data_IF_826080471554
#
_entry.id   IF_826080471554
#
_cell.length_a   1.000
_cell.length_b   1.000
_cell.length_c   1.000
_cell.angle_alpha   90.00
_cell.angle_beta   90.00
_cell.angle_gamma   90.00
#
_symmetry.space_group_name_H-M   'P 1'
#
loop_
_entity.id
_entity.type
_entity.pdbx_description
1 polymer ?
#
# COMPACT_ATOMS: atom_id res chain seq x y z
N UNK A 1 -3.57 -6.40 -11.30
CA UNK A 1 -3.00 -5.63 -11.75
C UNK A 1 -2.67 -4.21 -10.60
N UNK A 2 -1.30 -3.87 -10.87
CA UNK A 2 -1.17 -3.51 -10.14
C UNK A 2 -0.99 -1.61 -10.72
N UNK A 3 -1.79 -1.13 -9.86
CA UNK A 3 -2.09 0.21 -10.36
C UNK A 3 -1.28 1.43 -9.80
N UNK A 4 -0.35 1.46 -8.64
CA UNK A 4 0.22 2.36 -8.26
C UNK A 4 1.08 1.70 -6.98
N UNK A 5 2.09 2.35 -6.69
CA UNK A 5 2.91 2.50 -5.61
C UNK A 5 2.97 3.32 -4.32
N UNK A 6 2.77 3.12 -3.01
CA UNK A 6 3.69 4.00 -2.32
C UNK A 6 5.21 3.36 -1.51
N UNK A 7 5.54 4.29 -1.96
CA UNK A 7 7.31 4.28 -1.51
C UNK A 7 7.56 4.63 -0.06
N UNK A 8 8.79 4.53 0.78
CA UNK A 8 9.32 5.65 1.85
C UNK A 8 10.46 5.08 1.76
N UNK A 9 11.35 5.68 1.89
CA UNK A 9 12.86 5.39 2.40
C UNK A 9 13.25 4.56 1.42
N UNK A 10 13.03 3.97 0.92
CA UNK A 10 13.47 3.18 -0.20
C UNK A 10 14.49 3.79 -1.74
N UNK A 11 15.66 3.68 -1.14
CA UNK A 11 16.88 3.83 -2.45
C UNK A 11 16.86 5.55 -2.73
N UNK A 12 16.80 5.74 -3.62
CA UNK A 12 16.53 7.19 -4.19
C UNK A 12 15.48 8.18 -3.65
N UNK A 13 14.20 7.55 -3.46
CA UNK A 13 12.38 8.08 -2.46
C UNK A 13 13.33 7.92 -1.45
N UNK A 14 13.14 9.41 -1.26
CA UNK A 14 13.13 9.94 0.75
C UNK A 14 11.54 10.53 0.63
N UNK A 15 11.11 10.19 2.18
CA UNK A 15 10.04 10.29 2.63
C UNK A 15 9.00 9.82 1.63
N UNK A 16 7.73 9.65 1.74
CA UNK A 16 6.13 9.25 1.01
C UNK A 16 6.19 9.48 0.11
N UNK A 17 6.02 8.78 -1.21
CA UNK A 17 6.24 8.69 -2.72
C UNK A 17 4.77 7.91 -3.04
N UNK A 18 3.75 8.63 -3.75
CA UNK A 18 2.79 7.99 -4.73
C UNK A 18 3.29 7.99 -5.58
N UNK A 19 3.34 6.98 -6.65
CA UNK A 19 3.73 6.81 -7.91
C UNK A 19 2.34 5.93 -8.66
N UNK A 20 1.55 6.34 -9.64
CA UNK A 20 0.38 5.96 -10.20
C UNK A 20 1.59 5.41 -11.24
N UNK A 21 1.50 4.04 -12.03
CA UNK A 21 1.83 3.22 -12.86
C UNK A 21 1.22 2.74 -13.57
N UNK A 22 -0.36 2.88 -13.41
CA UNK A 22 -1.10 2.46 -14.78
C UNK A 22 -2.45 2.87 -14.32
N UNK A 23 -2.90 3.88 -15.43
CA UNK A 23 -4.78 3.60 -15.72
C UNK A 23 -5.03 2.57 -16.91
N UNK A 24 -4.69 1.83 -17.22
CA UNK A 24 -4.90 0.86 -18.45
C UNK A 24 -4.20 -0.15 -18.64
N UNK A 25 -4.87 -1.63 -18.21
CA UNK A 25 -4.06 -2.22 -18.34
C UNK A 25 -3.58 -3.12 -19.59
N UNK A 26 -3.00 -2.20 -20.42
CA UNK A 26 -2.30 -2.73 -21.60
C UNK A 26 -0.94 -2.44 -21.76
N UNK A 27 -0.35 -1.62 -21.21
CA UNK A 27 1.22 -0.97 -21.52
C UNK A 27 1.42 0.06 -20.53
N UNK A 28 2.37 0.61 -19.53
CA UNK A 28 3.02 1.56 -18.72
C UNK A 28 4.40 1.75 -19.03
N UNK A 29 4.83 3.11 -19.56
CA UNK A 29 6.43 3.38 -19.56
C UNK A 29 7.10 4.03 -18.34
N UNK A 30 8.13 4.13 -18.11
CA UNK A 30 8.57 4.72 -16.67
C UNK A 30 9.60 5.58 -17.13
N UNK A 31 9.34 6.76 -17.77
CA UNK A 31 10.26 7.53 -18.64
C UNK A 31 11.38 8.70 -17.76
N UNK A 32 11.99 9.19 -17.96
CA UNK A 32 13.16 10.23 -17.58
C UNK A 32 14.26 9.86 -17.40
N UNK A 33 15.21 10.80 -16.44
CA UNK A 33 16.73 10.78 -16.84
C UNK A 33 17.29 9.72 -15.92
N UNK A 34 18.93 9.51 -16.07
CA UNK A 34 19.02 8.71 -15.39
C UNK A 34 19.30 9.19 -14.00
N UNK A 35 19.51 7.75 -13.20
CA UNK A 35 19.17 8.04 -12.09
C UNK A 35 17.86 8.53 -11.20
N UNK A 36 17.29 9.08 -11.66
CA UNK A 36 15.59 9.55 -11.25
C UNK A 36 15.61 8.40 -10.40
N UNK A 37 15.27 7.66 -10.76
CA UNK A 37 14.36 6.30 -9.56
C UNK A 37 13.64 5.25 -10.51
N UNK A 38 13.66 5.30 -12.02
CA UNK A 38 13.02 4.12 -12.45
C UNK A 38 13.20 2.87 -12.30
N UNK A 39 14.21 2.19 -12.16
CA UNK A 39 14.70 1.13 -12.03
C UNK A 39 14.53 0.73 -10.69
N UNK A 40 14.76 1.81 -9.64
CA UNK A 40 13.87 1.66 -8.34
C UNK A 40 12.49 1.22 -7.82
N UNK A 41 11.61 1.97 -8.73
CA UNK A 41 10.24 1.65 -8.50
C UNK A 41 10.58 0.02 -9.44
N UNK A 42 10.62 -0.40 -9.92
CA UNK A 42 10.55 -1.63 -10.11
C UNK A 42 10.91 -2.59 -9.26
N UNK A 43 12.36 -2.69 -8.69
CA UNK A 43 12.79 -3.15 -8.03
C UNK A 43 12.10 -3.22 -6.64
N UNK A 44 11.44 -2.05 -6.26
CA UNK A 44 10.29 -2.22 -4.97
C UNK A 44 9.24 -2.81 -5.25
N UNK A 45 8.59 -3.13 -6.51
CA UNK A 45 7.88 -4.13 -6.82
C UNK A 45 8.40 -5.11 -7.09
N UNK A 46 9.25 -5.56 -7.23
CA UNK A 46 10.02 -7.23 -7.52
C UNK A 46 10.34 -7.72 -5.82
N UNK A 47 11.11 -6.37 -4.78
CA UNK A 47 11.06 -6.87 -3.83
C UNK A 47 9.62 -7.28 -2.67
N UNK A 48 8.88 -6.61 -2.95
CA UNK A 48 6.99 -7.30 -2.58
C UNK A 48 6.92 -8.72 -2.78
N UNK A 49 6.78 -8.48 -4.50
CA UNK A 49 6.02 -9.66 -5.19
C UNK A 49 6.80 -11.11 -5.76
N UNK A 50 8.25 -11.17 -5.20
CA UNK A 50 8.80 -12.15 -5.66
C UNK A 50 9.44 -12.79 -3.87
N UNK A 51 8.92 -11.81 -2.61
CA UNK A 51 9.29 -12.16 -1.48
C UNK A 51 11.54 -12.15 -1.31
N UNK A 52 11.92 -11.98 -2.18
CA UNK A 52 13.35 -12.50 -2.26
C UNK A 52 14.39 -11.25 -1.59
N UNK A 53 14.01 -10.31 -1.00
CA UNK A 53 15.04 -9.24 -1.12
C UNK A 53 14.37 -8.19 0.46
N UNK A 54 13.14 -8.35 0.65
CA UNK A 54 12.72 -7.09 1.76
C UNK A 54 13.76 -7.76 2.85
N UNK A 55 13.94 -8.96 3.38
CA UNK A 55 15.01 -8.77 4.64
C UNK A 55 16.10 -8.20 4.05
N UNK A 56 16.46 -7.90 3.16
CA UNK A 56 17.67 -7.34 2.55
C UNK A 56 17.07 -6.10 2.38
N UNK A 57 16.32 -5.44 2.56
CA UNK A 57 16.12 -3.77 2.25
C UNK A 57 17.17 -3.20 3.27
N UNK A 58 17.84 -2.83 2.54
CA UNK A 58 18.53 -1.75 2.94
C UNK A 58 18.31 -0.55 3.71
N UNK A 59 17.59 -0.91 4.59
CA UNK A 59 17.45 1.01 5.41
C UNK A 59 18.26 1.61 4.73
N UNK A 60 18.10 2.58 4.00
CA UNK A 60 19.29 3.88 3.21
C UNK A 60 20.06 4.06 4.97
N UNK A 61 21.35 3.87 4.47
CA UNK A 61 22.23 4.28 6.07
C UNK A 61 22.12 5.05 6.15
N UNK A 62 21.93 6.83 5.26
CA UNK A 62 21.62 7.92 5.41
C UNK A 62 20.22 8.13 6.80
N UNK A 63 19.53 7.21 6.35
CA UNK A 63 17.83 7.37 7.30
C UNK A 63 18.63 6.93 8.51
N UNK A 64 19.44 6.29 9.03
CA UNK A 64 19.69 5.91 9.84
C UNK A 64 21.19 6.49 10.60
N UNK A 65 21.74 7.18 9.70
CA UNK A 65 22.89 7.96 10.29
C UNK A 65 22.50 9.70 11.24
N UNK A 66 20.98 9.79 10.96
CA UNK A 66 20.22 11.09 10.96
C UNK A 66 19.06 10.59 12.29
N UNK A 67 19.49 9.49 12.93
CA UNK A 67 18.88 9.16 14.16
C UNK A 67 17.43 8.92 14.59
N UNK A 68 16.56 9.03 13.42
CA UNK A 68 14.89 9.30 13.74
C UNK A 68 14.86 7.72 13.61
N UNK A 69 14.21 7.52 14.89
CA UNK A 69 13.71 6.18 15.39
C UNK A 69 12.12 5.78 14.22
N UNK A 70 11.40 7.13 13.97
CA UNK A 70 10.66 7.40 12.91
C UNK A 70 10.48 7.21 11.46
N UNK A 71 10.99 6.73 10.66
CA UNK A 71 11.48 6.80 9.36
C UNK A 71 11.47 5.51 8.73
N UNK A 72 10.58 4.54 9.57
CA UNK A 72 10.33 3.09 8.56
C UNK A 72 10.06 3.03 6.78
N UNK A 73 11.26 2.86 6.24
CA UNK A 73 10.89 1.97 4.77
C UNK A 73 9.63 1.08 4.69
N UNK A 74 8.95 1.39 3.94
CA UNK A 74 7.59 0.51 3.53
C UNK A 74 7.86 0.52 1.46
N UNK A 75 6.97 -0.23 1.50
CA UNK A 75 6.58 -0.70 0.20
C UNK A 75 4.99 -0.82 -0.31
N UNK A 76 4.10 -0.33 -0.40
CA UNK A 76 2.63 -0.51 -0.76
C UNK A 76 2.53 -0.48 -2.26
N UNK A 77 2.02 -1.41 -2.76
CA UNK A 77 1.46 -2.24 -3.96
C UNK A 77 -0.04 -1.32 -4.09
N UNK A 78 -0.51 -0.56 -4.82
CA UNK A 78 -2.12 -0.43 -4.81
C UNK A 78 -2.51 -1.65 -6.09
N UNK A 79 -3.03 -2.67 -5.56
CA UNK A 79 -3.85 -3.90 -6.42
C UNK A 79 -5.48 -3.56 -7.03
N UNK A 80 -5.18 -3.39 -8.07
CA UNK A 80 -6.14 -3.93 -8.57
C UNK A 80 -6.55 -5.32 -9.30
N UNK A 81 -7.77 -6.07 -8.34
CA UNK A 81 -7.95 -7.54 -8.88
C UNK A 81 -9.35 -7.44 -9.14
N UNK A 82 -10.05 -8.56 -10.09
CA UNK A 82 -11.11 -8.57 -10.05
C UNK A 82 -11.45 -9.44 -9.50
N UNK A 83 -12.57 -9.44 -9.06
CA UNK A 83 -13.65 -10.13 -7.60
C UNK A 83 -13.58 -11.85 -7.97
N UNK A 84 -14.42 -11.36 -9.43
CA UNK A 84 -14.60 -13.29 -9.61
C UNK A 84 -12.61 -13.96 -10.10
N UNK A 85 -11.91 -13.40 -10.05
CA UNK A 85 -10.37 -14.19 -9.82
C UNK A 85 -9.86 -14.54 -8.48
N UNK A 86 -10.77 -13.92 -7.75
CA UNK A 86 -10.45 -13.80 -5.90
C UNK A 86 -10.92 -15.55 -5.54
N UNK A 87 -10.30 -16.83 -5.67
CA UNK A 87 -10.13 -17.99 -5.03
C UNK A 87 -9.68 -17.95 -3.43
N UNK A 88 -10.29 -17.52 -2.46
CA UNK A 88 -10.47 -17.07 -1.31
C UNK A 88 -11.73 -18.27 -0.28
N UNK A 89 -11.37 -18.36 1.08
CA UNK A 89 -12.29 -18.15 2.00
C UNK A 89 -13.58 -17.24 2.01
N UNK A 90 -14.09 -17.29 2.95
CA UNK A 90 -15.37 -16.39 2.98
C UNK A 90 -14.92 -14.97 3.88
N UNK A 91 -13.71 -15.07 4.77
CA UNK A 91 -13.29 -14.36 5.53
C UNK A 91 -12.47 -13.34 4.99
N UNK A 92 -11.16 -14.03 4.49
CA UNK A 92 -10.47 -13.27 3.99
C UNK A 92 -11.43 -12.54 2.52
N UNK A 93 -12.03 -13.28 1.92
CA UNK A 93 -13.08 -12.08 1.09
C UNK A 93 -13.33 -11.37 1.34
N UNK A 94 -14.22 -11.23 2.88
CA UNK A 94 -15.07 -10.39 3.15
C UNK A 94 -13.93 -9.26 3.63
N UNK A 95 -13.20 -9.68 4.57
CA UNK A 95 -11.85 -8.48 4.48
C UNK A 95 -11.14 -8.11 3.42
N UNK A 96 -11.56 -8.42 2.32
CA UNK A 96 -11.26 -7.46 0.96
C UNK A 96 -12.03 -6.71 0.28
N UNK A 97 -12.91 -7.10 0.88
CA UNK A 97 -14.45 -6.20 0.63
C UNK A 97 -14.63 -5.11 1.14
N UNK A 98 -14.29 -5.27 2.78
CA UNK A 98 -14.41 -4.18 3.34
C UNK A 98 -13.13 -2.66 2.85
N UNK A 99 -11.70 -3.52 3.30
CA UNK A 99 -10.41 -2.70 2.37
C UNK A 99 -10.90 -1.69 1.27
N UNK A 100 -11.22 -2.70 0.03
CA UNK A 100 -11.30 -2.58 -1.23
C UNK A 100 -12.74 -1.17 -1.04
N UNK A 101 -13.56 -1.33 -0.40
CA UNK A 101 -14.94 -0.41 -0.44
C UNK A 101 -14.56 1.08 0.22
N UNK A 102 -13.63 0.78 1.40
CA UNK A 102 -13.68 2.09 2.21
C UNK A 102 -12.45 2.39 1.19
N UNK A 103 -11.58 1.88 0.45
CA UNK A 103 -10.37 2.44 -0.92
C UNK A 103 -10.89 3.29 -1.32
N UNK A 104 -12.49 2.66 -2.29
CA UNK A 104 -12.80 3.43 -3.26
C UNK A 104 -14.21 4.56 -2.59
N UNK A 105 -13.72 4.82 -1.37
CA UNK A 105 -14.88 5.97 -1.20
C UNK A 105 -13.61 7.46 -0.30
N UNK A 106 -12.36 6.77 -0.07
CA UNK A 106 -11.75 7.84 1.06
C UNK A 106 -11.35 9.50 -0.14
N UNK A 107 -11.69 10.52 0.05
CA UNK A 107 -11.36 11.38 0.27
C UNK A 107 -9.93 12.46 0.72
N UNK A 108 -9.17 13.10 0.09
CA UNK A 108 -8.34 13.38 0.72
C UNK A 108 -8.28 14.01 2.03
N UNK A 109 -9.24 14.77 2.22
CA UNK A 109 -10.07 15.30 3.41
C UNK A 109 -9.72 14.33 4.80
N UNK A 110 -10.12 13.12 4.47
CA UNK A 110 -10.59 11.96 5.49
C UNK A 110 -8.97 11.86 5.87
N UNK A 111 -7.71 12.26 5.36
CA UNK A 111 -6.37 12.10 5.63
C UNK A 111 -5.75 13.51 6.77
N UNK A 112 -5.11 13.21 7.88
CA UNK A 112 -4.02 14.65 8.31
C UNK A 112 -2.98 15.24 7.00
N UNK A 113 -2.94 16.62 7.68
CA UNK A 113 -2.31 17.84 6.74
C UNK A 113 -0.94 16.94 6.25
N UNK A 114 -0.33 16.12 6.74
CA UNK A 114 1.02 16.21 6.30
C UNK A 114 0.69 14.64 5.16
N UNK A 115 0.13 14.30 5.55
CA UNK A 115 -0.44 13.11 4.37
C UNK A 115 -1.46 13.59 3.00
N UNK A 116 -1.89 14.86 3.56
CA UNK A 116 -3.03 15.34 1.90
C UNK A 116 -2.31 15.32 1.11
N UNK A 117 -1.37 15.82 0.62
CA UNK A 117 -0.72 15.56 -0.52
C UNK A 117 -0.54 14.50 -1.46
N UNK A 118 0.08 13.71 -0.51
CA UNK A 118 0.37 12.17 -0.40
C UNK A 118 -1.24 11.79 -1.14
N UNK A 119 -2.47 11.72 -0.62
CA UNK A 119 -3.70 11.27 -0.68
C UNK A 119 -3.97 11.80 -1.52
N UNK A 120 -4.23 13.13 -2.24
CA UNK A 120 -4.55 13.87 -3.19
C UNK A 120 -4.19 13.35 -4.43
N UNK A 121 -2.73 12.92 -4.62
CA UNK A 121 -2.40 11.93 -5.70
C UNK A 121 -2.55 10.87 -5.92
N UNK A 122 -3.15 10.17 -4.77
CA UNK A 122 -3.88 9.37 -5.01
C UNK A 122 -5.07 9.07 -5.26
N UNK A 123 -5.86 9.91 -4.70
CA UNK A 123 -7.60 10.42 -5.12
C UNK A 123 -7.24 10.63 -6.06
N UNK A 124 -6.64 11.65 -6.98
CA UNK A 124 -6.68 11.86 -8.79
C UNK A 124 -6.72 10.75 -9.60
N UNK A 125 -5.41 9.46 -9.06
CA UNK A 125 -5.34 8.55 -9.44
C UNK A 125 -6.85 7.96 -9.83
N UNK A 126 -7.20 7.53 -8.59
CA UNK A 126 -7.98 6.26 -7.88
C UNK A 126 -9.27 7.27 -9.31
N UNK A 127 -9.75 8.56 -9.30
CA UNK A 127 -10.84 8.93 -10.47
C UNK A 127 -11.17 8.52 -11.74
N UNK A 128 -9.47 8.56 -12.23
CA UNK A 128 -9.21 8.33 -13.20
C UNK A 128 -9.53 6.47 -13.77
N UNK A 129 -9.16 6.11 -12.47
CA UNK A 129 -9.48 4.11 -12.67
C UNK A 129 -10.89 4.06 -12.58
N UNK A 130 -11.88 5.08 -11.54
CA UNK A 130 -13.41 4.54 -11.79
C UNK A 130 -14.40 4.78 -13.23
N UNK A 131 -12.99 5.41 -14.13
CA UNK A 131 -13.86 5.61 -15.26
C UNK A 131 -13.52 4.53 -16.36
N UNK A 132 -13.31 3.39 -16.06
CA UNK A 132 -12.44 2.19 -16.18
C UNK A 132 -13.19 0.88 -15.80
N UNK A 133 -13.02 0.79 -14.76
CA UNK A 133 -13.48 -0.21 -13.46
C UNK A 133 -14.16 0.56 -12.67
N UNK A 134 -15.25 -0.71 -12.23
CA UNK A 134 -16.04 -0.32 -11.15
C UNK A 134 -16.09 -0.77 -10.16
N UNK A 135 -16.20 -0.37 -8.93
CA UNK A 135 -16.06 -1.31 -7.52
C UNK A 135 -16.82 -2.55 -7.40
N UNK A 136 -17.64 -2.28 -8.19
CA UNK A 136 -18.67 -4.13 -8.01
C UNK A 136 -18.12 -5.11 -8.39
N UNK A 137 -17.10 -4.73 -9.38
CA UNK A 137 -16.12 -5.83 -10.31
C UNK A 137 -15.07 -5.48 -9.83
N UNK A 138 -14.13 -5.07 -9.36
CA UNK A 138 -12.63 -5.13 -8.35
C UNK A 138 -12.94 -4.58 -7.15
N UNK A 139 -11.55 -5.21 -7.05
CA UNK A 139 -10.67 -4.74 -5.46
C UNK A 139 -10.10 -4.15 -5.73
N UNK A 140 -9.86 -2.55 -5.10
CA UNK A 140 -9.12 -2.05 -4.98
C UNK A 140 -8.26 -1.69 -3.48
N UNK A 141 -7.26 -2.71 -3.56
CA UNK A 141 -6.33 -3.04 -2.14
C UNK A 141 -5.11 -2.41 -2.01
N UNK A 142 -5.03 -1.75 -1.23
CA UNK A 142 -3.41 -1.13 -0.51
C UNK A 142 -3.07 -1.96 0.41
N UNK A 143 -2.04 -2.73 -0.39
CA UNK A 143 -1.11 -3.73 0.65
C UNK A 143 0.16 -3.74 0.12
N UNK A 144 1.04 -3.51 1.28
CA UNK A 144 2.07 -4.37 1.52
C UNK A 144 3.11 -4.51 2.44
N UNK A 145 4.25 -4.29 2.56
CA UNK A 145 5.40 -4.24 3.72
C UNK A 145 5.92 -3.21 4.46
N UNK A 146 6.18 -3.26 5.92
CA UNK A 146 6.56 -2.24 6.00
C UNK A 146 7.97 -2.72 7.28
N UNK A 147 9.26 -2.52 7.88
CA UNK A 147 10.38 -2.90 8.39
C UNK A 147 10.44 -2.02 9.28
N UNK A 148 10.21 -2.30 10.56
CA UNK A 148 10.45 -1.17 11.77
C UNK A 148 12.13 -1.40 11.95
N UNK A 149 12.99 -2.22 12.11
CA UNK A 149 14.20 -2.34 12.14
C UNK A 149 14.82 -3.01 11.16
N UNK A 150 16.21 -2.95 11.41
CA UNK A 150 17.09 -3.34 9.89
C UNK A 150 17.35 -5.01 10.15
N UNK A 151 17.00 -5.61 11.39
CA UNK A 151 17.09 -6.88 11.59
C UNK A 151 15.35 -7.37 11.98
N UNK A 152 14.37 -6.64 11.64
CA UNK A 152 13.62 -6.99 12.00
C UNK A 152 12.03 -7.49 11.00
N UNK A 153 11.92 -8.68 10.95
CA UNK A 153 10.88 -9.48 10.53
C UNK A 153 9.48 -8.45 9.64
N UNK A 154 9.31 -8.30 7.98
CA UNK A 154 8.84 -7.11 7.73
C UNK A 154 7.54 -7.50 7.98
N UNK A 155 6.57 -6.29 7.95
CA UNK A 155 5.17 -6.89 8.34
C UNK A 155 4.44 -6.13 7.66
N UNK A 156 2.84 -7.13 7.59
CA UNK A 156 2.01 -6.20 6.12
C UNK A 156 1.30 -5.06 7.09
N UNK A 157 1.41 -3.80 5.90
CA UNK A 157 1.16 -2.31 6.31
C UNK A 157 0.16 -1.97 4.83
N UNK A 158 -0.98 -1.23 5.11
CA UNK A 158 -1.81 -0.46 4.21
C UNK A 158 -0.69 1.35 4.22
N UNK A 159 -0.01 1.33 4.80
CA UNK A 159 1.09 3.27 4.88
C UNK A 159 -0.28 3.74 5.14
N UNK A 160 0.14 5.26 4.77
CA UNK A 160 -1.06 6.07 4.87
C UNK A 160 -2.84 5.34 5.26
N UNK A 161 -3.24 4.72 4.81
CA UNK A 161 -4.64 4.16 5.06
C UNK A 161 -4.86 4.27 6.17
N UNK A 162 -3.66 3.44 6.59
CA UNK A 162 -3.85 2.67 8.63
C UNK A 162 -4.26 3.91 9.12
N UNK A 163 -4.12 5.47 8.23
CA UNK A 163 -4.54 6.20 9.63
C UNK A 163 -5.98 6.61 9.58
N UNK A 164 -7.22 5.97 8.46
CA UNK A 164 -8.29 6.62 8.21
C UNK A 164 -9.35 5.28 9.51
N UNK A 165 -9.77 5.83 10.10
CA UNK A 165 -10.76 4.84 11.45
C UNK A 165 -11.33 4.14 11.02
N UNK A 166 -12.16 4.09 9.40
CA UNK A 166 -13.08 2.83 9.46
C UNK A 166 -12.49 1.80 8.83
N UNK A 167 -11.29 1.97 8.28
CA UNK A 167 -10.60 0.48 8.13
C UNK A 167 -10.23 -0.18 9.66
N UNK A 168 -10.42 0.55 10.77
CA UNK A 168 -10.23 -0.57 12.44
C UNK A 168 -11.32 -0.68 12.75
N UNK A 169 -12.65 0.12 12.40
CA UNK A 169 -13.54 -0.26 12.93
C UNK A 169 -14.23 -1.84 12.22
N UNK A 170 -14.49 -1.27 10.87
CA UNK A 170 -15.10 -2.00 9.75
C UNK A 170 -14.33 -3.47 9.70
N UNK A 171 -12.49 -3.54 10.23
CA UNK A 171 -12.01 -4.62 10.16
C UNK A 171 -12.30 -5.55 11.56
N UNK A 172 -12.08 -4.88 12.76
CA UNK A 172 -12.57 -5.26 13.87
C UNK A 172 -14.16 -6.19 13.91
N UNK A 173 -15.07 -5.95 12.81
CA UNK A 173 -16.25 -6.01 13.13
C UNK A 173 -16.31 -7.63 12.70
N UNK A 174 -15.52 -7.60 11.82
CA UNK A 174 -15.41 -8.94 11.24
C UNK A 174 -14.50 -9.99 11.90
N UNK A 175 -13.82 -9.78 12.98
CA UNK A 175 -13.42 -10.90 14.32
C UNK A 175 -14.72 -11.41 15.18
N UNK A 176 -14.66 -12.74 15.16
CA UNK A 176 -15.71 -12.97 15.84
C UNK A 176 -15.36 -13.23 16.92
N UNK A 177 -16.72 -13.11 17.83
CA UNK A 177 -16.48 -12.29 19.41
C UNK A 177 -16.08 -13.58 20.52
N UNK A 178 -15.53 -14.41 19.73
CA UNK A 178 -14.85 -16.17 19.98
C UNK A 178 -13.79 -15.94 21.24
N UNK A 179 -12.86 -14.77 20.97
CA UNK A 179 -11.25 -14.85 21.41
C UNK A 179 -11.29 -14.47 22.84
N UNK A 180 -12.57 -13.99 23.87
CA UNK A 180 -12.02 -13.43 24.69
C UNK A 180 -12.50 -14.59 26.03
N UNK A 181 -12.45 -15.55 25.81
CA UNK A 181 -11.91 -16.67 27.29
C UNK A 181 -10.76 -17.80 26.91
N UNK A 182 -9.39 -17.42 27.67
CA UNK A 182 -10.02 -17.18 29.39
C UNK A 182 -8.19 -17.20 29.80
N UNK A 183 -7.71 -15.91 30.63
CA UNK A 183 -6.91 -15.73 31.47
C UNK A 183 -7.10 -15.89 32.90
N UNK A 184 -7.13 -17.35 33.51
CA UNK A 184 -6.98 -17.64 34.60
C UNK A 184 -5.40 -17.63 35.19
#
# INVERSE_FOLDING_TARGET
>A
MIVGVILRNFKNFRNQHYIPLTVNARSSWLIGENGVGKSSILQALDTILNKNDFNKLDINNDARSQGLLTREPFIVPIFLIRKEKIRSNASIYKTLEVISDITWQIESEDFNLLQRTLAEKFVAHRTLLEEKYSSSEYFLIPIGSVKKGANDTPTPTMSIFESIEDYHVELESLIPESTSVTSN
#
